data_IF_864608526862
#
_entry.id   IF_864608526862
#
_cell.length_a   1.000
_cell.length_b   1.000
_cell.length_c   1.000
_cell.angle_alpha   90.00
_cell.angle_beta   90.00
_cell.angle_gamma   90.00
#
_symmetry.space_group_name_H-M   'P 1'
#
loop_
_entity.id
_entity.type
_entity.pdbx_description
1 polymer ?
#
# COMPACT_ATOMS: atom_id res chain seq x y z
N UNK A 1 29.27 -16.87 1.51
CA UNK A 1 28.13 -16.14 2.05
C UNK A 1 28.12 -16.66 3.96
N UNK A 2 28.06 -15.81 4.73
CA UNK A 2 28.42 -15.99 5.85
C UNK A 2 26.89 -15.68 6.76
N UNK A 3 26.68 -16.34 7.61
CA UNK A 3 25.24 -15.94 8.47
C UNK A 3 25.34 -14.63 9.22
N UNK A 4 23.98 -13.94 9.32
CA UNK A 4 23.84 -13.01 10.57
C UNK A 4 24.54 -13.14 11.42
N UNK A 5 24.35 -13.92 12.10
CA UNK A 5 25.08 -14.57 13.36
C UNK A 5 26.44 -15.05 13.71
N UNK A 6 27.49 -14.95 12.66
CA UNK A 6 28.59 -14.63 12.63
C UNK A 6 28.72 -13.21 12.15
N UNK A 7 28.43 -12.41 11.20
CA UNK A 7 28.93 -11.34 11.18
C UNK A 7 28.83 -10.24 12.39
N UNK A 8 27.81 -10.52 12.80
CA UNK A 8 27.27 -10.01 14.64
C UNK A 8 26.67 -8.41 14.13
N UNK A 9 25.96 -7.97 15.03
CA UNK A 9 24.85 -6.84 14.66
C UNK A 9 25.24 -5.77 14.88
N UNK A 10 26.85 -5.12 15.11
CA UNK A 10 27.43 -4.04 14.77
C UNK A 10 28.06 -3.93 13.55
N UNK A 11 28.55 -5.00 12.77
CA UNK A 11 28.88 -5.47 11.22
C UNK A 11 27.79 -5.25 10.31
N UNK A 12 26.53 -5.97 10.68
CA UNK A 12 25.41 -5.13 10.32
C UNK A 12 25.06 -4.20 9.93
N UNK A 13 25.03 -3.28 11.12
CA UNK A 13 24.33 -2.02 11.13
C UNK A 13 25.70 -1.26 10.46
N UNK A 14 26.66 -1.01 10.46
CA UNK A 14 27.90 -0.85 9.47
C UNK A 14 27.52 -0.58 8.19
N UNK A 15 27.31 -2.49 7.79
CA UNK A 15 27.13 -2.53 6.29
C UNK A 15 25.71 -2.09 5.53
N UNK A 16 24.67 -1.85 6.60
CA UNK A 16 23.28 -0.90 6.10
C UNK A 16 23.63 0.14 5.81
N UNK A 17 24.40 0.65 6.83
CA UNK A 17 25.07 2.43 6.64
C UNK A 17 25.44 2.87 5.48
N UNK A 18 26.22 1.89 4.44
CA UNK A 18 26.70 1.82 3.56
C UNK A 18 26.16 2.00 1.94
N UNK A 19 25.10 0.66 2.59
CA UNK A 19 23.98 0.74 1.53
C UNK A 19 22.93 1.96 1.43
N UNK A 20 22.33 2.74 2.43
CA UNK A 20 20.97 3.07 2.48
C UNK A 20 21.64 4.37 1.80
N UNK A 21 21.09 5.43 1.22
CA UNK A 21 21.04 6.69 1.14
C UNK A 21 21.43 7.37 2.56
N UNK A 22 22.46 8.60 2.74
CA UNK A 22 22.39 9.43 3.80
C UNK A 22 21.26 10.68 3.69
N UNK A 23 20.48 10.20 4.85
CA UNK A 23 19.21 11.27 4.78
C UNK A 23 19.85 12.48 5.63
N UNK A 24 18.96 13.56 4.77
CA UNK A 24 19.24 15.27 5.62
C UNK A 24 19.38 14.81 7.33
N UNK A 25 19.68 15.69 7.76
CA UNK A 25 20.09 15.75 9.07
C UNK A 25 20.81 14.50 9.63
N UNK A 26 20.54 13.84 10.83
CA UNK A 26 21.32 12.69 11.20
C UNK A 26 20.67 11.43 11.29
N UNK A 27 21.32 10.41 10.25
CA UNK A 27 20.97 9.18 10.36
C UNK A 27 21.31 7.79 11.15
N UNK A 28 21.56 6.76 10.60
CA UNK A 28 21.94 5.57 11.03
C UNK A 28 22.95 5.96 11.97
N UNK A 29 23.85 5.52 12.68
CA UNK A 29 25.05 5.26 13.54
C UNK A 29 24.71 6.18 14.81
N UNK A 30 23.70 6.99 15.18
CA UNK A 30 24.06 7.86 16.27
C UNK A 30 22.97 6.54 17.41
N UNK A 31 22.59 7.57 18.59
CA UNK A 31 21.45 6.66 19.54
C UNK A 31 19.89 7.26 19.22
N UNK A 32 20.03 7.92 18.41
CA UNK A 32 18.85 8.24 17.45
C UNK A 32 19.10 9.57 16.38
N UNK A 33 17.80 9.77 14.81
CA UNK A 33 17.91 10.03 13.92
C UNK A 33 17.38 11.20 14.21
N UNK A 34 17.89 12.48 13.57
CA UNK A 34 17.51 14.17 13.67
C UNK A 34 16.83 13.89 12.46
N UNK A 35 15.46 14.48 12.33
CA UNK A 35 14.59 14.61 11.09
C UNK A 35 14.52 16.14 11.00
N UNK A 36 14.99 16.64 9.93
CA UNK A 36 14.74 18.05 9.83
C UNK A 36 13.41 18.92 9.90
N UNK A 37 13.39 19.87 10.63
CA UNK A 37 11.50 20.66 10.63
C UNK A 37 10.73 20.42 9.11
N UNK A 38 10.10 19.64 9.21
CA UNK A 38 9.04 19.26 8.75
C UNK A 38 7.84 20.50 8.17
N UNK A 39 7.18 20.85 7.61
CA UNK A 39 6.24 22.08 6.98
C UNK A 39 5.12 21.68 7.69
N UNK A 40 3.99 21.74 8.76
CA UNK A 40 2.45 21.29 8.35
C UNK A 40 2.32 20.45 9.83
N UNK A 41 1.11 19.84 9.49
CA UNK A 41 0.73 18.49 10.27
C UNK A 41 1.62 17.26 10.30
N UNK A 42 2.42 16.53 11.01
CA UNK A 42 2.77 15.08 10.62
C UNK A 42 1.61 14.13 10.84
N UNK A 43 2.12 13.17 9.62
CA UNK A 43 1.34 11.58 9.48
C UNK A 43 2.61 10.46 9.78
N UNK A 44 1.91 9.68 10.58
CA UNK A 44 2.91 8.58 11.14
C UNK A 44 1.80 7.29 11.04
N UNK A 45 2.43 6.22 10.49
CA UNK A 45 1.98 5.07 10.51
C UNK A 45 3.16 3.79 10.90
N UNK A 46 2.34 2.77 11.16
CA UNK A 46 3.71 1.40 11.19
C UNK A 46 2.79 0.05 11.03
N UNK A 47 3.57 -0.44 10.02
CA UNK A 47 3.14 -1.72 9.34
C UNK A 47 4.14 -2.51 9.26
N UNK A 48 4.44 -3.58 9.54
CA UNK A 48 4.95 -4.91 9.56
C UNK A 48 4.66 -6.18 8.29
N UNK A 49 5.82 -6.44 7.26
CA UNK A 49 5.56 -7.91 6.41
C UNK A 49 6.50 -8.65 7.36
N UNK A 50 6.03 -10.21 6.72
CA UNK A 50 6.72 -11.22 7.37
C UNK A 50 7.10 -12.16 6.15
N UNK A 51 8.37 -12.53 6.30
CA UNK A 51 8.83 -14.17 5.15
C UNK A 51 8.25 -14.94 4.85
N UNK A 52 7.21 -15.53 6.11
CA UNK A 52 6.01 -16.62 6.18
C UNK A 52 4.89 -16.16 5.43
N UNK A 53 4.58 -14.59 5.26
CA UNK A 53 3.39 -14.71 4.88
C UNK A 53 3.42 -13.86 3.56
N UNK A 54 4.30 -12.67 3.51
CA UNK A 54 4.87 -11.66 2.52
C UNK A 54 5.96 -11.86 2.03
N UNK A 55 6.29 -13.12 1.53
CA UNK A 55 7.18 -13.53 0.56
C UNK A 55 6.92 -14.59 -0.33
N UNK A 56 5.78 -14.33 -1.39
CA UNK A 56 5.42 -15.57 -2.47
C UNK A 56 6.55 -16.13 -3.15
N UNK A 57 6.42 -17.11 -3.75
CA UNK A 57 7.76 -17.79 -4.46
C UNK A 57 7.99 -17.18 -5.62
N UNK A 58 9.41 -16.88 -5.81
CA UNK A 58 10.13 -16.30 -6.60
C UNK A 58 10.42 -14.86 -6.27
N UNK A 59 9.88 -14.27 -4.87
CA UNK A 59 10.04 -12.96 -4.72
C UNK A 59 11.58 -13.05 -4.14
N UNK A 60 12.34 -11.89 -4.07
CA UNK A 60 13.59 -11.55 -4.14
C UNK A 60 13.75 -10.92 -2.42
N UNK A 61 15.19 -11.28 -1.94
CA UNK A 61 14.89 -10.01 -0.85
C UNK A 61 14.84 -8.43 -1.17
N UNK A 62 15.63 -8.22 -2.03
CA UNK A 62 15.25 -6.38 -2.85
C UNK A 62 13.24 -6.43 -2.74
N UNK A 63 12.84 -7.28 -3.13
CA UNK A 63 11.58 -7.11 -3.61
C UNK A 63 10.46 -6.93 -2.33
N UNK A 64 10.96 -7.90 -1.27
CA UNK A 64 10.76 -7.97 -0.35
C UNK A 64 11.09 -6.76 0.45
N UNK A 65 11.98 -6.23 0.69
CA UNK A 65 12.59 -4.75 1.38
C UNK A 65 11.49 -3.48 0.70
N UNK A 66 11.35 -3.54 -0.54
CA UNK A 66 10.84 -2.93 -1.43
C UNK A 66 9.19 -2.63 -1.30
N UNK A 67 8.47 -3.91 -0.81
CA UNK A 67 7.25 -3.74 0.03
C UNK A 67 7.27 -3.74 1.77
N UNK A 68 8.42 -3.68 1.95
CA UNK A 68 7.79 -3.35 3.44
C UNK A 68 7.88 -2.23 3.37
N UNK A 69 8.56 -1.45 2.69
CA UNK A 69 8.76 0.13 2.45
C UNK A 69 7.38 0.79 1.64
N UNK A 70 7.03 0.20 0.76
CA UNK A 70 5.94 0.29 -0.11
C UNK A 70 4.22 0.21 0.79
N UNK A 71 4.31 -1.25 1.60
CA UNK A 71 3.15 -1.15 2.22
C UNK A 71 2.98 0.63 3.07
N UNK A 72 3.51 0.98 4.33
CA UNK A 72 3.49 1.87 4.67
C UNK A 72 3.52 3.75 4.09
N UNK A 73 4.08 3.52 3.12
CA UNK A 73 4.23 4.56 2.52
C UNK A 73 2.39 4.75 1.51
N UNK A 74 2.12 3.32 1.44
CA UNK A 74 0.78 3.61 0.95
C UNK A 74 -0.09 4.39 1.92
N UNK A 75 0.23 3.77 3.32
CA UNK A 75 -1.39 4.77 4.11
C UNK A 75 -0.54 6.02 4.02
N UNK A 76 0.65 6.65 4.06
CA UNK A 76 0.53 8.09 3.79
C UNK A 76 0.09 8.94 2.63
N UNK A 77 -0.35 8.22 1.86
CA UNK A 77 -0.82 8.23 0.63
C UNK A 77 -2.17 7.96 0.27
N UNK A 78 -2.73 7.49 1.32
CA UNK A 78 -4.35 7.25 1.74
C UNK A 78 -4.48 8.31 2.68
N UNK A 79 -3.49 8.94 3.14
CA UNK A 79 -3.85 10.16 4.07
C UNK A 79 -3.65 11.73 3.42
N UNK A 80 -3.18 11.44 2.10
CA UNK A 80 -2.64 12.81 1.15
C UNK A 80 -1.19 13.32 1.60
N UNK A 81 -0.70 12.49 2.39
CA UNK A 81 0.56 13.14 2.93
C UNK A 81 2.08 12.74 1.87
N UNK A 82 3.05 13.75 2.21
CA UNK A 82 3.71 13.40 1.23
C UNK A 82 5.53 12.70 2.23
N UNK A 83 5.94 11.57 1.51
CA UNK A 83 6.52 10.66 2.38
C UNK A 83 7.63 11.59 2.65
N UNK A 84 8.18 11.76 4.34
CA UNK A 84 9.67 12.15 4.52
C UNK A 84 10.56 11.39 4.89
N UNK A 85 10.32 10.14 5.07
CA UNK A 85 11.14 8.79 5.95
C UNK A 85 10.66 8.05 6.53
N UNK A 86 12.08 6.52 6.76
CA UNK A 86 11.31 5.78 7.38
C UNK A 86 12.60 5.37 8.80
N UNK A 87 11.45 4.97 9.72
CA UNK A 87 12.11 4.03 10.29
C UNK A 87 11.72 2.66 10.63
N UNK A 88 13.58 1.61 10.31
CA UNK A 88 12.76 0.03 9.94
C UNK A 88 13.65 -1.05 11.13
N UNK A 89 12.60 -1.58 11.55
CA UNK A 89 13.29 -2.63 12.81
C UNK A 89 12.94 -3.74 12.28
N UNK A 90 14.24 -4.70 12.18
CA UNK A 90 14.16 -6.00 11.26
C UNK A 90 14.59 -6.95 12.13
N UNK A 91 13.87 -7.53 12.16
CA UNK A 91 13.72 -8.89 13.44
C UNK A 91 13.72 -10.43 11.90
N UNK A 92 15.25 -10.96 12.03
CA UNK A 92 15.65 -11.51 11.16
C UNK A 92 16.34 -13.14 12.02
N UNK A 93 15.78 -13.95 10.87
CA UNK A 93 16.45 -15.42 11.05
C UNK A 93 18.02 -15.41 11.29
N UNK A 94 18.71 -15.92 12.69
CA UNK A 94 20.14 -15.85 12.46
C UNK A 94 21.05 -16.71 11.83
N UNK A 95 20.27 -17.11 10.90
CA UNK A 95 20.99 -18.20 9.76
C UNK A 95 20.77 -18.17 8.15
N UNK A 96 19.74 -16.70 7.88
CA UNK A 96 19.98 -15.83 6.85
C UNK A 96 21.48 -15.50 6.92
N UNK A 97 21.60 -14.92 5.35
CA UNK A 97 22.55 -14.64 5.25
C UNK A 97 22.76 -13.27 4.97
N UNK A 98 24.03 -12.81 5.18
CA UNK A 98 24.19 -11.29 5.73
C UNK A 98 23.53 -10.28 3.99
N UNK A 99 23.86 -11.22 3.20
CA UNK A 99 23.58 -10.55 1.31
C UNK A 99 22.67 -10.63 1.34
N UNK A 100 20.95 -11.26 2.18
CA UNK A 100 19.81 -11.84 2.01
C UNK A 100 19.36 -10.18 2.84
N UNK A 101 19.70 -9.76 3.91
CA UNK A 101 19.86 -8.55 5.01
C UNK A 101 20.23 -7.55 4.50
N UNK A 102 21.22 -6.95 3.25
CA UNK A 102 21.65 -6.31 2.57
C UNK A 102 20.55 -5.77 1.44
N UNK A 103 20.29 -6.84 1.13
CA UNK A 103 19.42 -6.73 -0.04
C UNK A 103 17.78 -5.74 0.20
N UNK A 104 17.38 -6.54 1.35
CA UNK A 104 16.20 -5.80 1.84
C UNK A 104 16.46 -4.76 2.01
N UNK A 105 17.57 -3.94 2.84
CA UNK A 105 17.79 -2.92 3.23
C UNK A 105 18.05 -1.96 1.64
N UNK A 106 18.80 -2.67 0.88
CA UNK A 106 18.91 -2.00 -0.54
C UNK A 106 16.92 -1.48 -1.49
N UNK A 107 16.47 -2.99 -0.99
CA UNK A 107 15.28 -2.64 -1.33
C UNK A 107 13.97 -1.67 -0.80
N UNK A 108 14.30 -1.66 0.17
CA UNK A 108 13.47 -0.29 1.14
C UNK A 108 14.17 1.00 1.07
N UNK A 109 15.39 0.94 0.99
CA UNK A 109 16.06 2.47 0.32
C UNK A 109 15.72 3.24 -1.23
N UNK A 110 15.47 2.02 -1.78
CA UNK A 110 14.80 2.15 -3.31
C UNK A 110 13.51 2.68 -3.78
N UNK A 111 12.93 1.98 -2.80
CA UNK A 111 11.24 2.30 -2.61
C UNK A 111 11.13 3.45 -2.29
N UNK A 112 12.14 3.72 -1.06
CA UNK A 112 11.92 5.33 -0.20
C UNK A 112 12.70 6.00 -1.21
N UNK A 113 13.55 6.16 -1.89
CA UNK A 113 14.05 7.42 -3.00
C UNK A 113 12.78 7.32 -3.89
N UNK A 114 11.92 6.39 -4.58
CA UNK A 114 11.00 6.76 -5.74
C UNK A 114 10.11 7.71 -5.14
N UNK A 115 9.61 7.86 -3.75
CA UNK A 115 8.51 8.59 -3.18
C UNK A 115 9.28 9.85 -2.72
N UNK A 116 10.55 10.22 -2.30
CA UNK A 116 11.01 11.05 -1.96
C UNK A 116 11.76 11.00 -0.39
N UNK A 117 11.54 9.85 0.05
CA UNK A 117 12.14 9.62 1.19
C UNK A 117 13.29 8.94 1.88
N UNK A 118 13.46 8.96 2.93
CA UNK A 118 14.61 8.72 3.41
C UNK A 118 14.69 7.59 4.62
N UNK A 119 15.23 6.00 4.62
CA UNK A 119 15.71 5.71 6.12
C UNK A 119 16.54 6.28 7.07
N UNK A 120 16.07 6.55 8.05
CA UNK A 120 16.61 7.23 8.60
C UNK A 120 16.94 6.89 10.23
N UNK A 121 16.94 5.23 10.21
CA UNK A 121 17.28 4.43 11.77
C UNK A 121 16.47 3.40 11.70
N UNK A 122 16.38 2.65 12.59
CA UNK A 122 15.46 1.30 12.88
C UNK A 122 16.49 0.83 13.91
N UNK A 123 16.37 -0.54 13.94
CA UNK A 123 17.29 -1.97 14.95
C UNK A 123 16.91 -2.66 14.07
N UNK A 124 18.59 -3.71 14.44
CA UNK A 124 17.83 -5.18 14.11
C UNK A 124 18.23 -6.17 15.17
N UNK A 125 17.59 -7.41 15.23
CA UNK A 125 17.64 -8.72 15.82
C UNK A 125 17.27 -9.66 15.35
N UNK A 126 17.76 -10.58 16.15
CA UNK A 126 17.94 -12.06 15.25
C UNK A 126 16.37 -12.47 15.92
N UNK A 127 15.53 -13.41 15.14
CA UNK A 127 13.95 -13.41 15.36
C UNK A 127 13.67 -14.36 14.08
N UNK A 128 11.99 -14.02 14.09
CA UNK A 128 11.03 -14.66 12.86
C UNK A 128 11.29 -14.32 11.49
N UNK A 129 11.78 -13.40 10.95
CA UNK A 129 11.84 -13.12 9.77
C UNK A 129 10.63 -12.09 9.48
N UNK A 130 10.78 -10.92 10.55
CA UNK A 130 9.89 -9.80 10.34
C UNK A 130 10.87 -8.48 9.73
N UNK A 131 10.13 -7.28 8.79
CA UNK A 131 10.00 -6.08 9.18
C UNK A 131 8.96 -5.21 10.00
N UNK A 132 9.71 -4.25 10.41
CA UNK A 132 8.50 -3.41 10.58
C UNK A 132 8.92 -1.98 10.60
N UNK A 133 8.32 -1.80 9.85
CA UNK A 133 8.65 -0.08 9.40
C UNK A 133 7.76 0.81 9.52
N UNK A 134 8.15 1.89 10.11
CA UNK A 134 7.40 3.54 10.52
C UNK A 134 7.56 4.27 9.92
N UNK A 135 6.96 4.79 8.75
CA UNK A 135 6.67 5.79 7.79
C UNK A 135 6.31 7.31 8.32
N UNK A 136 6.88 8.14 7.94
CA UNK A 136 6.86 9.96 8.38
C UNK A 136 6.43 10.57 7.42
N UNK A 137 5.25 11.35 7.65
CA UNK A 137 4.87 12.26 6.03
C UNK A 137 4.36 13.54 6.69
N UNK A 138 4.32 14.57 5.59
CA UNK A 138 3.54 15.84 5.93
C UNK A 138 2.70 16.20 4.74
N UNK A 139 1.89 16.99 5.43
CA UNK A 139 0.62 17.79 4.90
C UNK A 139 0.70 18.45 4.08
N UNK A 140 1.72 19.54 4.69
CA UNK A 140 2.10 20.87 3.88
C UNK A 140 1.04 21.39 3.88
N UNK A 141 0.86 21.70 4.96
CA UNK A 141 -0.80 22.37 4.70
C UNK A 141 -1.90 21.93 3.96
N UNK A 142 -1.74 21.12 3.38
CA UNK A 142 -2.95 20.10 3.16
C UNK A 142 -3.68 19.56 3.72
N UNK A 143 -5.37 19.44 3.58
CA UNK A 143 -6.01 18.53 4.53
C UNK A 143 -5.61 17.12 4.75
N UNK A 144 -5.51 16.38 5.98
CA UNK A 144 -5.75 14.99 5.82
C UNK A 144 -7.21 14.55 5.19
N UNK A 145 -7.20 13.35 4.48
CA UNK A 145 -7.75 12.48 4.11
C UNK A 145 -8.03 11.57 4.75
N UNK A 146 -9.55 11.44 5.14
CA UNK A 146 -9.76 10.50 6.72
C UNK A 146 -10.76 9.35 5.68
N UNK A 147 -10.91 8.20 6.55
CA UNK A 147 -11.63 7.22 6.35
C UNK A 147 -13.14 7.29 6.79
N UNK A 148 -13.20 8.58 7.48
CA UNK A 148 -14.62 9.35 7.92
C UNK A 148 -14.83 10.43 6.95
N UNK A 149 -15.91 10.54 6.77
CA UNK A 149 -16.53 11.86 5.95
C UNK A 149 -17.61 11.65 4.76
N UNK A 150 -17.47 10.53 4.18
CA UNK A 150 -17.88 10.20 3.43
C UNK A 150 -19.63 10.08 3.37
N UNK A 151 -20.47 10.73 2.83
CA UNK A 151 -22.07 11.21 2.67
C UNK A 151 -23.10 10.86 1.58
N UNK A 152 -24.13 10.15 2.21
CA UNK A 152 -25.37 9.87 1.10
C UNK A 152 -25.07 10.50 -0.25
N UNK A 153 -24.87 10.11 -1.12
CA UNK A 153 -24.98 11.03 -2.76
C UNK A 153 -24.05 11.47 -3.44
N UNK A 154 -22.35 11.35 -2.63
CA UNK A 154 -21.16 11.15 -2.88
C UNK A 154 -21.20 10.09 -3.96
N UNK A 155 -19.88 10.23 -5.05
CA UNK A 155 -19.25 9.59 -6.01
C UNK A 155 -18.39 8.43 -5.33
N UNK A 156 -18.11 7.56 -5.69
CA UNK A 156 -17.21 6.41 -4.84
C UNK A 156 -16.51 6.24 -6.43
N UNK A 157 -14.68 6.39 -5.95
CA UNK A 157 -14.16 6.20 -7.11
C UNK A 157 -12.76 5.23 -6.83
N UNK A 158 -11.98 4.77 -7.56
CA UNK A 158 -10.98 4.13 -7.32
C UNK A 158 -9.85 4.87 -8.43
N UNK A 159 -8.13 4.64 -7.67
CA UNK A 159 -6.96 4.97 -8.77
C UNK A 159 -7.06 3.90 -9.34
N UNK A 160 -5.90 3.42 -10.66
CA UNK A 160 -5.31 2.47 -11.29
C UNK A 160 -6.51 1.41 -11.67
N UNK A 161 -6.05 -0.08 -11.18
CA UNK A 161 -6.84 -0.89 -11.62
C UNK A 161 -6.29 -1.76 -10.60
N UNK A 162 -7.50 -2.72 -10.49
CA UNK A 162 -7.99 -4.14 -9.33
C UNK A 162 -7.66 -5.06 -10.07
N UNK A 163 -6.94 -5.97 -8.59
CA UNK A 163 -6.75 -7.66 -8.72
C UNK A 163 -5.24 -8.15 -9.04
N UNK A 164 -4.75 -7.07 -10.16
CA UNK A 164 -3.68 -7.27 -10.97
C UNK A 164 -2.67 -8.22 -9.55
N UNK A 165 -2.67 -7.59 -8.21
CA UNK A 165 -1.87 -8.43 -7.76
C UNK A 165 -2.06 -9.66 -7.59
N UNK A 166 -3.69 -9.74 -7.15
CA UNK A 166 -3.98 -11.38 -7.07
C UNK A 166 -3.74 -12.12 -7.99
N UNK A 167 -4.16 -11.73 -9.40
CA UNK A 167 -4.03 -12.64 -10.44
C UNK A 167 -2.43 -13.15 -10.43
N UNK A 168 -1.22 -12.25 -10.59
CA UNK A 168 0.37 -12.63 -10.36
C UNK A 168 0.09 -13.56 -9.06
N UNK A 169 -0.78 -13.37 -7.99
CA UNK A 169 -0.28 -14.51 -7.08
C UNK A 169 -0.75 -16.46 -7.14
N UNK A 170 -1.69 -16.06 -7.89
CA UNK A 170 -2.50 -17.58 -8.66
C UNK A 170 -1.96 -17.97 -9.44
N UNK A 171 -1.57 -17.36 -10.67
CA UNK A 171 -0.70 -17.61 -11.83
C UNK A 171 0.56 -18.29 -10.73
N UNK A 172 1.08 -17.20 -10.32
CA UNK A 172 3.06 -17.73 -9.74
C UNK A 172 2.80 -19.07 -8.48
N UNK A 173 2.10 -18.80 -7.54
CA UNK A 173 1.62 -20.20 -6.98
C UNK A 173 1.42 -21.61 -7.69
N UNK A 174 0.35 -21.30 -8.80
CA UNK A 174 -0.03 -22.36 -9.34
C UNK A 174 0.77 -22.88 -10.42
N UNK A 175 2.15 -22.09 -10.47
CA UNK A 175 3.36 -22.23 -11.91
C UNK A 175 2.16 -22.06 -13.26
N UNK A 176 1.36 -21.05 -13.49
CA UNK A 176 0.56 -21.12 -14.36
C UNK A 176 1.32 -20.42 -15.77
N UNK A 177 0.72 -20.53 -17.04
CA UNK A 177 1.71 -19.98 -17.96
C UNK A 177 0.29 -18.84 -18.47
N UNK A 178 0.31 -18.16 -17.37
CA UNK A 178 -0.38 -16.93 -18.12
C UNK A 178 0.24 -15.38 -18.41
N UNK A 179 -0.45 -14.59 -18.35
CA UNK A 179 0.18 -13.18 -18.77
C UNK A 179 -0.35 -12.28 -17.69
N UNK A 180 1.03 -12.15 -16.89
CA UNK A 180 0.33 -11.50 -15.25
C UNK A 180 1.40 -10.12 -14.88
N UNK A 181 1.79 -9.21 -14.47
CA UNK A 181 2.60 -8.66 -13.81
C UNK A 181 3.22 -9.23 -12.53
N UNK A 182 3.97 -9.73 -12.76
CA UNK A 182 4.66 -9.75 -11.14
C UNK A 182 4.91 -8.90 -10.34
N UNK A 183 5.61 -7.65 -10.87
CA UNK A 183 5.70 -6.60 -10.22
C UNK A 183 4.40 -5.98 -9.61
N UNK A 184 3.49 -6.49 -10.03
CA UNK A 184 1.95 -5.73 -9.21
C UNK A 184 2.09 -6.46 -7.63
N UNK A 185 2.58 -7.36 -7.65
CA UNK A 185 2.34 -8.24 -6.47
C UNK A 185 4.19 -7.82 -5.63
N UNK A 186 5.08 -8.24 -6.34
CA UNK A 186 6.40 -8.09 -5.91
C UNK A 186 6.51 -6.77 -5.21
N UNK A 187 6.47 -5.71 -6.16
CA UNK A 187 6.85 -4.74 -6.43
C UNK A 187 5.83 -3.60 -6.35
N UNK A 188 4.77 -3.52 -5.42
CA UNK A 188 3.70 -2.20 -5.14
C UNK A 188 4.08 -0.75 -5.47
N UNK A 189 3.26 -0.34 -5.99
CA UNK A 189 3.56 1.54 -6.11
C UNK A 189 2.83 1.91 -5.72
N UNK A 190 3.17 2.77 -4.45
CA UNK A 190 1.96 3.45 -3.50
C UNK A 190 1.12 4.47 -4.49
N UNK A 191 0.28 5.21 -4.81
CA UNK A 191 -0.33 6.40 -4.72
C UNK A 191 0.46 7.60 -4.41
N UNK A 192 1.03 7.75 -3.94
CA UNK A 192 1.28 9.43 -3.42
C UNK A 192 1.31 10.74 -3.95
N UNK A 193 1.12 10.32 -5.67
CA UNK A 193 1.24 11.88 -6.33
C UNK A 193 -0.55 12.09 -6.55
N UNK A 194 -1.18 11.04 -6.16
CA UNK A 194 -2.90 10.78 -6.85
C UNK A 194 -3.17 11.42 -5.20
N UNK A 195 -2.95 10.87 -4.14
CA UNK A 195 -3.04 10.94 -2.78
C UNK A 195 -2.50 12.21 -2.12
N UNK A 196 -1.53 13.07 -2.53
CA UNK A 196 -1.51 14.48 -2.19
C UNK A 196 -2.48 15.21 -3.22
N UNK A 197 -2.57 15.05 -4.79
CA UNK A 197 -3.31 16.08 -5.67
C UNK A 197 -4.97 15.70 -5.09
N UNK A 198 -5.47 14.58 -5.00
CA UNK A 198 -6.42 14.71 -4.24
C UNK A 198 -6.64 15.15 -2.79
N UNK A 199 -5.73 15.45 -2.09
CA UNK A 199 -6.12 15.65 -0.89
C UNK A 199 -5.92 17.68 -0.92
N UNK A 200 -4.92 18.03 -2.31
CA UNK A 200 -4.97 19.34 -2.47
C UNK A 200 -5.82 19.94 -2.98
N UNK A 201 -7.07 19.44 -3.70
CA UNK A 201 -7.88 19.50 -4.57
C UNK A 201 -9.15 19.66 -3.33
N UNK A 202 -9.22 19.44 -2.05
CA UNK A 202 -9.98 19.19 -1.18
C UNK A 202 -11.97 19.03 -1.73
N UNK A 203 -11.81 18.20 -2.74
CA UNK A 203 -13.08 17.38 -3.07
C UNK A 203 -13.31 16.05 -2.74
N UNK A 204 -12.28 15.52 -1.66
CA UNK A 204 -12.35 14.48 -1.15
C UNK A 204 -13.08 14.37 -0.10
N UNK A 205 -14.20 13.24 0.09
CA UNK A 205 -14.97 13.32 1.59
C UNK A 205 -14.11 12.35 2.37
N UNK A 206 -13.72 10.93 1.79
CA UNK A 206 -13.08 10.06 2.40
C UNK A 206 -12.50 9.64 1.62
N UNK A 207 -11.51 8.80 2.31
CA UNK A 207 -10.50 8.02 1.46
C UNK A 207 -9.59 7.26 2.51
N UNK A 208 -8.72 5.68 1.70
CA UNK A 208 -8.26 5.00 2.33
C UNK A 208 -7.60 3.38 1.23
N UNK A 209 -6.28 3.78 1.34
CA UNK A 209 -5.93 2.22 0.67
C UNK A 209 -6.25 1.09 0.64
N UNK A 210 -5.68 0.44 -0.84
CA UNK A 210 -6.15 -0.96 -0.56
C UNK A 210 -5.26 -1.62 -0.30
N UNK A 211 -4.49 -2.21 0.88
CA UNK A 211 -3.90 -2.70 1.33
C UNK A 211 -4.79 -4.78 1.16
N UNK A 212 -5.83 -4.30 1.48
CA UNK A 212 -6.31 -5.85 2.00
C UNK A 212 -8.03 -6.08 1.26
N UNK A 213 -7.71 -5.27 -0.08
CA UNK A 213 -8.51 -5.39 -1.52
C UNK A 213 -9.74 -4.39 -0.53
N UNK A 214 -10.72 -4.12 -1.82
CA UNK A 214 -11.65 -3.37 -2.42
C UNK A 214 -12.94 -3.47 -1.34
N UNK A 215 -13.21 -4.76 -0.69
CA UNK A 215 -14.15 -4.81 -0.03
C UNK A 215 -14.02 -4.47 1.40
N UNK A 216 -12.96 -4.62 2.23
CA UNK A 216 -12.19 -4.46 3.13
C UNK A 216 -12.16 -2.42 3.32
N UNK A 217 -11.77 -2.00 2.43
CA UNK A 217 -11.97 -0.56 2.38
C UNK A 217 -12.86 -0.14 1.90
N UNK A 218 -13.91 -1.04 1.18
CA UNK A 218 -15.17 -0.11 1.38
C UNK A 218 -15.96 -0.33 2.92
N UNK A 219 -15.96 -1.31 3.70
CA UNK A 219 -16.11 -1.12 4.68
C UNK A 219 -15.70 -0.53 5.78
N UNK A 220 -14.62 -0.38 5.50
CA UNK A 220 -13.58 0.95 6.36
C UNK A 220 -14.22 2.02 6.43
N UNK A 221 -14.42 2.55 5.33
CA UNK A 221 -15.13 3.89 4.92
C UNK A 221 -16.42 4.07 5.39
N UNK A 222 -17.26 3.01 5.21
CA UNK A 222 -19.17 2.94 5.44
C UNK A 222 -19.13 3.09 7.02
N UNK A 223 -18.28 1.63 7.60
CA UNK A 223 -18.02 2.08 9.56
C UNK A 223 -17.41 3.17 9.84
N UNK A 224 -16.67 3.94 9.29
CA UNK A 224 -16.33 5.16 9.65
C UNK A 224 -16.42 6.66 9.51
N UNK A 225 -18.06 6.17 8.40
CA UNK A 225 -18.46 7.30 7.90
C UNK A 225 -19.93 7.07 8.25
N UNK A 226 -20.60 6.28 9.06
CA UNK A 226 -21.78 5.72 8.90
C UNK A 226 -22.61 5.50 8.04
N UNK A 227 -21.86 4.91 6.97
CA UNK A 227 -23.40 5.20 5.66
C UNK A 227 -23.40 3.59 4.85
N UNK A 228 -23.61 3.67 3.90
CA UNK A 228 -23.26 2.41 2.78
C UNK A 228 -22.75 2.88 1.49
N UNK A 229 -22.64 1.84 0.46
CA UNK A 229 -22.18 2.31 -0.64
C UNK A 229 -22.82 0.80 -1.27
N UNK A 230 -23.11 1.75 -3.23
CA UNK A 230 -23.46 0.84 -3.88
C UNK A 230 -22.56 0.88 -4.91
N UNK A 231 -21.44 -0.72 -5.19
CA UNK A 231 -20.59 -0.32 -5.96
C UNK A 231 -21.08 -1.27 -7.14
N UNK A 232 -20.37 -0.89 -8.43
CA UNK A 232 -21.12 -1.65 -9.76
C UNK A 232 -19.62 -2.60 -10.39
N UNK A 233 -20.05 -3.66 -10.17
CA UNK A 233 -18.87 -4.59 -11.09
C UNK A 233 -18.21 -4.20 -12.25
N UNK A 234 -20.06 -3.87 -12.94
CA UNK A 234 -18.99 -3.20 -14.52
C UNK A 234 -18.47 -1.91 -14.75
N UNK A 235 -17.67 -1.49 -13.68
CA UNK A 235 -17.53 -0.48 -13.96
C UNK A 235 -16.08 -0.18 -13.06
N UNK A 236 -15.47 -1.56 -12.33
CA UNK A 236 -14.57 -1.55 -11.55
C UNK A 236 -13.15 -2.01 -12.77
N UNK A 237 -12.28 -1.05 -12.95
CA UNK A 237 -11.34 -0.89 -13.78
C UNK A 237 -10.12 -2.31 -13.34
N UNK A 238 -10.35 -3.47 -14.39
CA UNK A 238 -9.83 -4.44 -14.31
C UNK A 238 -8.45 -4.33 -14.51
N UNK A 239 -7.82 -5.72 -13.33
CA UNK A 239 -6.48 -5.17 -13.37
C UNK A 239 -5.81 -6.55 -14.40
N UNK A 240 -4.76 -5.90 -14.50
CA UNK A 240 -4.09 -6.73 -15.89
C UNK A 240 -3.75 -8.70 -14.96
N UNK A 241 -3.82 -9.63 -16.78
CA UNK A 241 -4.10 -10.91 -15.77
C UNK A 241 -5.53 -11.22 -15.48
N UNK A 242 -5.78 -10.37 -14.54
CA UNK A 242 -7.53 -10.94 -14.10
C UNK A 242 -8.72 -12.02 -14.50
N UNK A 243 -8.58 -11.18 -15.95
CA UNK A 243 -9.84 -12.23 -17.07
C UNK A 243 -8.68 -13.57 -17.65
N UNK A 244 -7.59 -13.43 -17.50
CA UNK A 244 -7.15 -15.01 -17.74
C UNK A 244 -7.18 -16.06 -16.86
N UNK A 245 -6.52 -15.27 -15.49
CA UNK A 245 -6.08 -15.86 -14.58
C UNK A 245 -7.59 -16.26 -14.34
N UNK A 246 -8.37 -15.66 -14.20
CA UNK A 246 -9.87 -16.38 -13.38
C UNK A 246 -10.75 -17.43 -14.92
N UNK A 247 -10.09 -17.71 -15.73
CA UNK A 247 -10.68 -18.06 -17.01
C UNK A 247 -9.88 -19.43 -16.70
N UNK A 248 -8.58 -19.54 -16.28
CA UNK A 248 -7.55 -20.71 -16.27
C UNK A 248 -7.97 -21.45 -14.97
N UNK A 249 -7.96 -20.43 -13.88
CA UNK A 249 -8.12 -20.83 -12.57
C UNK A 249 -10.04 -21.53 -12.07
N UNK A 250 -10.85 -21.08 -12.43
CA UNK A 250 -11.90 -20.90 -12.31
C UNK A 250 -12.30 -19.99 -11.19
N UNK A 251 -11.23 -19.39 -10.32
CA UNK A 251 -11.05 -18.25 -9.70
C UNK A 251 -12.07 -17.10 -9.90
N UNK A 252 -13.47 -16.85 -9.74
CA UNK A 252 -14.10 -15.31 -10.16
C UNK A 252 -13.25 -14.32 -10.63
N UNK A 253 -13.58 -13.54 -11.37
CA UNK A 253 -13.02 -11.98 -10.87
C UNK A 253 -13.63 -11.10 -10.23
N UNK A 254 -14.92 -11.33 -9.36
CA UNK A 254 -15.37 -10.76 -8.45
C UNK A 254 -14.28 -11.47 -7.29
N UNK A 255 -13.81 -12.60 -6.92
CA UNK A 255 -13.45 -12.94 -6.60
C UNK A 255 -11.55 -12.05 -5.95
N UNK A 256 -11.09 -11.82 -7.47
CA UNK A 256 -9.54 -11.52 -7.54
C UNK A 256 -9.47 -9.82 -7.14
N UNK A 257 -11.12 -8.99 -7.95
CA UNK A 257 -10.91 -7.75 -7.75
C UNK A 257 -11.95 -7.37 -6.49
N UNK A 258 -11.95 -8.08 -5.48
CA UNK A 258 -12.95 -7.27 -4.29
C UNK A 258 -11.90 -8.25 -3.16
N UNK A 259 -11.74 -9.23 -3.21
CA UNK A 259 -11.43 -9.68 -1.75
C UNK A 259 -9.93 -10.36 -1.53
N UNK A 260 -9.18 -9.57 -2.32
CA UNK A 260 -7.50 -9.93 -2.63
C UNK A 260 -7.06 -8.24 -2.16
N UNK A 261 -6.19 -8.62 -1.48
CA UNK A 261 -5.29 -7.47 -0.94
C UNK A 261 -4.30 -7.27 -2.38
N UNK A 262 -3.19 -6.39 -1.98
CA UNK A 262 -2.06 -5.91 -2.86
C UNK A 262 -1.94 -5.14 -3.91
N UNK A 263 -2.98 -4.31 -4.16
CA UNK A 263 -3.18 -3.45 -5.10
C UNK A 263 -2.51 -2.14 -4.80
N UNK A 264 -2.73 -1.66 -3.83
CA UNK A 264 -2.52 -0.64 -3.46
C UNK A 264 -2.90 0.61 -3.87
N UNK A 265 -4.65 0.56 -4.29
CA UNK A 265 -4.66 1.47 -4.76
C UNK A 265 -5.89 2.49 -3.68
N UNK A 266 -6.41 3.20 -3.91
CA UNK A 266 -6.77 4.65 -3.32
C UNK A 266 -8.40 4.08 -3.69
N UNK A 267 -9.22 3.88 -2.65
CA UNK A 267 -10.70 4.14 -2.33
C UNK A 267 -10.77 5.47 -2.14
N UNK A 268 -11.82 5.93 -2.71
CA UNK A 268 -12.31 7.50 -1.90
C UNK A 268 -13.42 7.89 -2.81
N UNK A 269 -13.95 9.03 -2.02
CA UNK A 269 -15.35 9.25 -1.88
C UNK A 269 -15.06 10.90 -2.17
N UNK A 270 -15.82 11.43 -2.86
CA UNK A 270 -15.88 12.99 -3.18
C UNK A 270 -17.33 13.42 -3.91
N UNK A 271 -17.68 14.99 -3.21
CA UNK A 271 -18.36 15.79 -3.54
C UNK A 271 -18.85 15.91 -5.49
N UNK A 272 -19.89 15.39 -5.47
CA UNK A 272 -20.41 15.39 -6.86
C UNK A 272 -20.35 16.54 -7.80
N UNK A 273 -20.86 17.31 -7.23
CA UNK A 273 -20.36 18.90 -7.41
C UNK A 273 -19.19 19.68 -7.52
N UNK A 274 -18.27 18.94 -7.00
CA UNK A 274 -16.68 19.20 -6.97
C UNK A 274 -15.64 18.08 -7.85
N UNK A 275 -16.10 17.36 -9.15
CA UNK A 275 -15.70 16.66 -9.82
C UNK A 275 -14.53 17.66 -10.63
N UNK A 276 -14.98 18.67 -11.17
CA UNK A 276 -13.78 19.47 -11.79
C UNK A 276 -12.22 19.79 -11.19
N UNK A 277 -12.81 20.12 -9.83
CA UNK A 277 -11.03 20.10 -8.66
C UNK A 277 -10.61 18.95 -8.58
N UNK A 278 -10.71 17.69 -8.95
CA UNK A 278 -9.98 16.64 -9.40
C UNK A 278 -8.93 16.56 -10.79
N UNK A 279 -10.01 16.68 -11.81
CA UNK A 279 -9.97 17.34 -12.76
C UNK A 279 -8.54 18.24 -12.67
N UNK A 280 -8.79 19.12 -12.09
CA UNK A 280 -7.68 20.24 -12.56
C UNK A 280 -6.56 20.24 -11.49
N UNK A 281 -6.46 19.54 -10.75
CA UNK A 281 -5.36 18.56 -9.98
C UNK A 281 -4.98 17.11 -10.67
N UNK A 282 -5.32 16.99 -11.96
CA UNK A 282 -4.72 15.53 -12.73
C UNK A 282 -5.06 14.51 -12.01
N UNK A 283 -5.90 14.63 -11.09
CA UNK A 283 -5.85 13.12 -10.62
C UNK A 283 -6.69 12.07 -11.38
N UNK A 284 -5.92 10.54 -11.85
CA UNK A 284 -6.70 9.99 -12.67
C UNK A 284 -7.78 8.85 -11.89
N UNK A 285 -8.49 8.62 -11.98
CA UNK A 285 -10.05 7.41 -11.29
C UNK A 285 -10.98 6.92 -12.28
N UNK A 286 -11.46 5.85 -11.63
CA UNK A 286 -12.34 5.53 -11.79
C UNK A 286 -13.70 5.56 -11.23
N UNK A 287 -14.71 5.76 -11.70
CA UNK A 287 -16.01 6.23 -11.40
C UNK A 287 -16.66 4.25 -10.87
N UNK A 288 -16.82 4.13 -9.96
CA UNK A 288 -17.07 3.11 -9.76
C UNK A 288 -18.60 2.63 -9.07
N UNK A 289 -19.06 3.66 -8.57
CA UNK A 289 -20.09 3.69 -7.40
C UNK A 289 -20.75 4.86 -6.72
N UNK A 290 -21.56 4.86 -5.53
CA UNK A 290 -22.29 5.84 -4.86
C UNK A 290 -22.13 5.30 -3.83
N UNK A 291 -22.21 6.79 -2.63
CA UNK A 291 -22.68 6.40 -0.93
C UNK A 291 -23.87 6.90 -0.87
N UNK A 292 -24.79 6.13 -0.17
CA UNK A 292 -26.39 5.69 -0.06
C UNK A 292 -26.35 5.60 1.68
N UNK A 293 -27.68 5.58 2.14
CA UNK A 293 -28.09 5.64 3.48
C UNK A 293 -28.34 4.32 4.30
N UNK A 294 -27.78 3.28 3.19
CA UNK A 294 -27.39 1.91 4.10
C UNK A 294 -26.19 1.97 4.74
N UNK A 295 -25.96 1.05 5.93
CA UNK A 295 -25.06 1.33 6.94
C UNK A 295 -24.14 0.04 6.48
N UNK A 296 -23.50 -0.61 5.16
CA UNK A 296 -22.82 -1.24 4.62
C UNK A 296 -22.26 -1.31 2.91
N UNK A 297 -21.78 -1.75 2.21
CA UNK A 297 -21.27 -1.52 1.08
C UNK A 297 -22.12 -2.79 0.26
N UNK A 298 -22.43 -2.74 -0.95
CA UNK A 298 -22.74 -4.16 -1.52
C UNK A 298 -22.48 -3.63 -3.02
N UNK A 299 -22.59 -5.07 -3.65
CA UNK A 299 -21.71 -5.14 -4.96
C UNK A 299 -22.80 -5.62 -5.93
N UNK A 300 -22.87 -4.45 -6.73
CA UNK A 300 -24.49 -4.85 -8.32
C UNK A 300 -23.21 -5.89 -8.99
N UNK A 301 -23.84 -6.80 -9.42
CA UNK A 301 -23.73 -7.80 -10.80
C UNK A 301 -24.71 -7.64 -11.63
N UNK A 302 -25.13 -6.96 -12.77
CA UNK A 302 -26.46 -7.04 -13.38
C UNK A 302 -27.24 -6.33 -12.05
N UNK A 303 -28.31 -7.05 -12.49
CA UNK A 303 -29.79 -6.72 -11.52
C UNK A 303 -29.14 -6.98 -10.03
N UNK A 304 -28.14 -7.94 -9.71
CA UNK A 304 -28.08 -8.33 -8.44
C UNK A 304 -27.38 -7.80 -7.24
N UNK A 305 -28.13 -7.21 -6.58
CA UNK A 305 -27.11 -6.96 -5.43
C UNK A 305 -26.79 -7.44 -4.64
N UNK A 306 -25.41 -7.52 -3.79
CA UNK A 306 -25.60 -8.86 -3.02
C UNK A 306 -24.37 -7.54 -1.86
N UNK A 307 -24.17 -8.28 -0.68
CA UNK A 307 -23.62 -7.72 0.82
C UNK A 307 -22.33 -7.84 0.52
N UNK A 308 -21.04 -7.01 0.31
CA UNK A 308 -19.62 -7.49 0.09
C UNK A 308 -19.16 -8.35 1.56
N UNK A 309 -19.00 -9.58 1.36
CA UNK A 309 -17.87 -10.58 2.18
C UNK A 309 -17.09 -9.91 2.84
N UNK A 310 -16.22 -10.51 3.95
CA UNK A 310 -15.06 -10.23 4.32
C UNK A 310 -14.04 -10.65 3.10
N UNK A 311 -12.58 -9.90 3.38
CA UNK A 311 -11.33 -10.23 2.49
C UNK A 311 -10.90 -11.56 3.15
N UNK A 312 -10.10 -12.50 1.47
CA UNK A 312 -9.44 -13.13 2.45
C UNK A 312 -7.78 -13.08 1.82
N UNK A 313 -7.32 -13.78 3.09
CA UNK A 313 -6.10 -13.50 2.84
C UNK A 313 -5.46 -14.52 3.51
#
# INVERSE_FOLDING_TARGET
MVSLKEVGERELIRGIGNIIRRPPGVGPGDDAAVIPSIGGDMVACVDSVTLDRHFPKGMKYDEFGWTAAAVNISDLAGMGAEPVGLLAALTMPSDLNDSSLYDIMAGMDKCAEAFGAYIYGGDTKFGCGAVSCTAIGTLNGRPPMLRSGARPGDIVAVTGSLGSAAAAFHAIENGLDCRVSASSLMTPVPRVGEGMAMSASGAVTSCVDLSDGLAEGAKSICGASHVGMDIYMGFLPEGFGVSEVSSVTGVSREELMLYWGGDYELLFTFDKDKINSLYDHDVEFSIIGKVTNDDAPYIYNGDIRKAMENGRY
#
